data_IF_350894363583
#
_entry.id   IF_350894363583
#
_cell.length_a   1.000
_cell.length_b   1.000
_cell.length_c   1.000
_cell.angle_alpha   90.00
_cell.angle_beta   90.00
_cell.angle_gamma   90.00
#
_symmetry.space_group_name_H-M   'P 1'
#
loop_
_entity.id
_entity.type
_entity.pdbx_description
1 polymer ?
#
# COMPACT_ATOMS: atom_id res chain seq x y z
N UNK A 1 -12.18 -3.63 -12.44
CA UNK A 1 -12.14 -3.63 -10.38
C UNK A 1 -13.12 -2.46 -10.78
N UNK A 2 -14.09 -2.92 -9.84
CA UNK A 2 -15.22 -1.77 -9.15
C UNK A 2 -14.73 -1.48 -7.34
N UNK A 3 -14.44 -0.43 -7.34
CA UNK A 3 -13.75 0.43 -6.42
C UNK A 3 -15.34 0.90 -5.54
N UNK A 4 -16.26 1.01 -6.04
CA UNK A 4 -17.45 1.20 -5.66
C UNK A 4 -17.72 1.25 -4.24
N UNK A 5 -17.99 1.94 -3.15
CA UNK A 5 -18.45 1.84 -2.01
C UNK A 5 -17.20 0.90 -1.16
N UNK A 6 -16.52 1.22 -0.70
CA UNK A 6 -15.03 1.05 0.15
C UNK A 6 -14.05 2.23 0.02
N UNK A 7 -14.35 3.32 -0.31
CA UNK A 7 -13.79 4.46 -0.37
C UNK A 7 -14.32 5.12 0.71
N UNK A 8 -13.05 5.72 1.32
CA UNK A 8 -13.32 6.71 2.69
C UNK A 8 -12.53 5.78 3.92
N UNK A 9 -12.48 4.31 4.01
CA UNK A 9 -12.06 4.22 5.05
C UNK A 9 -10.76 3.68 5.37
N UNK A 10 -9.81 3.70 4.89
CA UNK A 10 -8.50 3.67 4.77
C UNK A 10 -7.75 5.11 5.04
N UNK A 11 -7.32 5.61 5.48
CA UNK A 11 -6.10 6.98 5.63
C UNK A 11 -4.80 6.39 5.94
N UNK A 12 -3.70 6.58 4.80
CA UNK A 12 -2.33 6.84 5.49
C UNK A 12 -1.83 8.30 5.16
N UNK A 13 -1.50 8.21 6.47
CA UNK A 13 -1.13 9.96 7.04
C UNK A 13 0.25 9.53 7.13
N UNK A 14 1.30 10.54 6.40
CA UNK A 14 2.23 10.58 7.06
C UNK A 14 2.76 11.96 8.05
N UNK A 15 3.48 11.82 8.92
CA UNK A 15 3.35 12.37 10.47
C UNK A 15 4.67 12.42 10.58
N UNK A 16 5.25 13.58 10.17
CA UNK A 16 6.59 14.51 11.16
C UNK A 16 6.44 14.66 12.56
N UNK A 17 7.20 14.34 13.33
CA UNK A 17 7.39 15.01 14.76
C UNK A 17 8.84 14.88 14.62
N UNK A 18 9.26 15.90 16.03
CA UNK A 18 10.81 16.60 15.96
C UNK A 18 11.81 15.56 15.66
N UNK A 19 11.99 14.39 15.84
CA UNK A 19 13.25 13.35 15.74
C UNK A 19 12.49 12.72 14.54
N UNK A 20 11.45 12.10 13.77
CA UNK A 20 11.46 11.21 12.86
C UNK A 20 9.95 11.53 12.26
N UNK A 21 10.17 10.38 11.16
CA UNK A 21 9.11 9.94 10.16
C UNK A 21 8.14 9.02 10.56
N UNK A 22 6.59 8.91 10.60
CA UNK A 22 5.73 7.75 10.78
C UNK A 22 4.30 7.84 9.42
N UNK A 23 4.51 6.42 9.33
CA UNK A 23 3.29 6.60 8.75
C UNK A 23 1.89 6.16 9.34
N UNK A 24 1.27 6.86 9.55
CA UNK A 24 0.14 6.26 10.39
C UNK A 24 -0.95 5.28 9.43
N UNK A 25 -1.78 4.03 9.66
CA UNK A 25 -2.37 3.41 9.12
C UNK A 25 -3.88 3.59 9.92
N UNK A 26 -5.35 4.60 9.30
CA UNK A 26 -6.00 4.21 9.92
C UNK A 26 -7.18 3.35 9.22
N UNK A 27 -7.74 2.61 10.04
CA UNK A 27 -9.51 1.51 10.11
C UNK A 27 -10.09 2.16 10.10
N UNK A 28 -11.60 1.91 9.25
CA UNK A 28 -12.99 2.38 10.05
C UNK A 28 -13.86 0.83 10.38
N UNK A 29 -13.77 0.71 11.81
CA UNK A 29 -14.94 -0.28 11.99
C UNK A 29 -15.13 -0.65 13.16
N UNK A 30 -16.48 -0.06 13.41
CA UNK A 30 -17.20 -0.01 14.47
C UNK A 30 -16.45 1.62 15.16
N UNK A 31 -15.30 2.21 14.14
CA UNK A 31 -14.80 3.34 15.00
C UNK A 31 -13.65 3.02 14.17
N UNK A 32 -12.39 4.52 14.32
CA UNK A 32 -11.19 5.10 13.92
C UNK A 32 -10.67 3.81 14.71
N UNK A 33 -9.19 3.25 14.38
CA UNK A 33 -8.20 2.90 14.67
C UNK A 33 -6.74 2.80 13.99
N UNK A 34 -5.84 2.87 14.57
CA UNK A 34 -4.46 2.93 13.86
C UNK A 34 -3.34 1.88 14.47
N UNK A 35 -2.51 1.87 13.48
CA UNK A 35 -1.38 1.18 13.26
C UNK A 35 -0.33 2.30 12.87
N UNK A 36 0.84 2.02 13.52
CA UNK A 36 1.97 3.05 12.93
C UNK A 36 2.97 2.59 12.47
N UNK A 37 3.25 2.70 11.33
CA UNK A 37 4.82 2.54 10.94
C UNK A 37 6.35 2.64 12.13
N UNK A 38 7.42 1.79 11.62
CA UNK A 38 8.42 2.33 12.31
C UNK A 38 8.53 3.76 11.80
N UNK A 39 9.83 4.29 12.41
CA UNK A 39 10.51 5.65 12.25
C UNK A 39 11.09 5.49 10.36
N UNK A 40 10.65 6.41 9.49
CA UNK A 40 11.12 6.36 8.17
C UNK A 40 11.81 7.64 7.89
N UNK A 41 12.50 8.33 8.80
CA UNK A 41 13.28 9.35 9.18
C UNK A 41 14.61 9.41 7.90
N UNK A 42 14.58 8.42 7.11
CA UNK A 42 16.17 8.87 6.30
C UNK A 42 15.90 9.64 4.99
N UNK A 43 15.89 10.76 5.36
CA UNK A 43 15.67 11.50 4.23
C UNK A 43 16.47 11.65 2.91
N UNK A 44 15.37 11.96 1.80
CA UNK A 44 15.89 11.33 0.58
C UNK A 44 16.47 10.07 -0.15
N UNK A 45 15.73 9.22 0.65
CA UNK A 45 15.97 7.89 0.19
C UNK A 45 14.13 7.42 0.02
N UNK A 46 14.17 6.32 -0.92
CA UNK A 46 13.00 5.81 -1.03
C UNK A 46 12.65 4.79 -0.01
N UNK A 47 11.29 4.70 0.58
CA UNK A 47 10.84 3.64 0.94
C UNK A 47 9.98 2.84 0.38
N UNK A 48 9.82 1.70 1.20
CA UNK A 48 8.55 0.48 0.35
C UNK A 48 7.51 0.83 1.80
N UNK A 49 6.49 1.19 1.19
CA UNK A 49 5.32 0.96 2.06
C UNK A 49 3.99 0.14 1.61
N UNK A 50 3.53 -0.45 2.89
CA UNK A 50 2.26 -1.05 2.39
C UNK A 50 1.48 -1.34 3.72
N UNK A 51 0.34 -1.35 3.37
CA UNK A 51 -0.87 -1.50 4.41
C UNK A 51 -1.88 -2.44 4.54
N UNK A 52 -1.93 -3.63 4.95
CA UNK A 52 -3.03 -4.58 4.90
C UNK A 52 -4.08 -4.79 5.82
N UNK A 53 -5.00 -5.63 5.63
CA UNK A 53 -5.92 -5.71 6.40
C UNK A 53 -6.89 -6.92 6.33
N UNK A 54 -7.12 -7.95 6.83
CA UNK A 54 -7.68 -8.90 6.67
C UNK A 54 -9.30 -9.71 7.29
N UNK A 55 -9.93 -8.17 8.13
CA UNK A 55 -10.86 -8.55 8.63
C UNK A 55 -10.54 -9.04 10.07
N UNK A 56 -9.27 -9.14 10.42
CA UNK A 56 -8.78 -9.18 11.80
C UNK A 56 -7.75 -8.61 12.27
N UNK A 57 -7.07 -8.04 11.21
CA UNK A 57 -5.42 -7.30 12.29
C UNK A 57 -5.11 -6.38 11.02
N UNK A 58 -4.71 -5.25 11.12
CA UNK A 58 -4.21 -3.90 9.97
C UNK A 58 -2.36 -4.24 10.62
N UNK A 59 -1.77 -4.83 9.67
CA UNK A 59 -0.35 -5.03 9.34
C UNK A 59 0.11 -4.04 8.42
N UNK A 60 1.58 -3.36 8.80
CA UNK A 60 2.19 -2.08 8.62
C UNK A 60 3.28 -2.82 7.74
N UNK A 61 4.04 -2.18 6.34
CA UNK A 61 5.42 -2.98 6.04
C UNK A 61 5.89 -1.90 5.84
N UNK A 62 7.44 -1.74 6.18
CA UNK A 62 8.18 -0.25 5.76
C UNK A 62 9.42 -1.66 4.97
N UNK A 63 9.70 -1.02 3.76
CA UNK A 63 11.04 -1.70 3.52
C UNK A 63 11.08 -3.38 3.36
N UNK A 64 9.69 -3.95 2.83
CA UNK A 64 9.27 -5.32 3.06
C UNK A 64 9.27 -6.00 4.17
N UNK A 65 9.34 -5.29 5.31
CA UNK A 65 9.48 -5.79 6.85
C UNK A 65 8.18 -5.41 7.42
N UNK A 66 7.68 -6.31 7.99
CA UNK A 66 6.27 -5.72 8.90
C UNK A 66 6.82 -5.12 10.16
N UNK A 67 6.49 -4.07 10.41
CA UNK A 67 7.00 -3.03 12.12
C UNK A 67 5.83 -2.81 12.64
N UNK A 68 4.74 -3.16 12.40
CA UNK A 68 3.29 -3.13 13.23
C UNK A 68 2.38 -3.86 12.99
N UNK A 69 1.60 -4.03 13.59
CA UNK A 69 0.48 -5.06 13.95
C UNK A 69 -0.41 -4.70 14.93
N UNK A 70 -1.88 -4.27 14.62
CA UNK A 70 -3.04 -3.99 14.91
C UNK A 70 -4.13 -4.90 15.34
N UNK A 71 -4.40 -5.61 16.15
CA UNK A 71 -5.84 -6.38 16.40
C UNK A 71 -7.39 -5.29 16.13
N UNK A 72 -7.83 -5.59 15.01
CA UNK A 72 -9.10 -5.22 15.17
C UNK A 72 -10.29 -6.40 14.00
N UNK A 73 -10.58 -6.79 14.90
CA UNK A 73 -11.94 -7.46 14.26
C UNK A 73 -12.71 -6.87 13.33
N UNK A 74 -13.78 -7.82 12.34
CA UNK A 74 -14.81 -7.13 12.06
C UNK A 74 -14.10 -6.41 10.40
N UNK A 75 -15.90 -6.41 9.57
CA UNK A 75 -15.66 -5.61 8.25
C UNK A 75 -15.21 -4.13 8.61
N UNK A 76 -14.30 -3.27 7.56
CA UNK A 76 -14.75 -2.00 7.64
C UNK A 76 -15.89 -1.71 6.89
N UNK A 77 -16.24 -0.30 7.83
CA UNK A 77 -17.82 0.20 7.61
C UNK A 77 -17.87 0.86 6.24
N UNK A 78 -18.46 0.73 5.11
CA UNK A 78 -18.90 1.12 3.97
C UNK A 78 -19.52 1.97 3.87
N UNK A 79 -18.31 3.32 3.17
CA UNK A 79 -18.64 4.70 3.24
C UNK A 79 -18.97 4.72 1.58
N UNK A 80 -20.03 5.99 1.58
CA UNK A 80 -19.58 6.32 -0.35
C UNK A 80 -18.86 8.00 -0.33
N UNK A 81 -17.65 7.95 0.90
CA UNK A 81 -16.48 8.72 0.10
C UNK A 81 -15.05 8.51 -0.40
N UNK A 82 -14.50 9.38 -1.18
CA UNK A 82 -13.68 9.01 -2.09
C UNK A 82 -12.58 8.57 -1.46
N UNK A 83 -11.51 7.83 -2.06
CA UNK A 83 -10.15 7.21 -1.55
C UNK A 83 -9.57 8.68 -2.09
N UNK A 84 -8.66 8.38 -0.52
CA UNK A 84 -7.91 9.68 -0.59
C UNK A 84 -6.46 9.09 -0.23
N UNK A 85 -5.71 9.35 -0.90
CA UNK A 85 -3.83 9.29 -0.34
C UNK A 85 -3.09 10.26 0.53
N UNK A 86 -3.01 10.69 1.85
CA UNK A 86 -2.36 11.58 2.30
C UNK A 86 -3.16 12.73 2.18
N UNK A 87 -4.37 12.26 2.39
CA UNK A 87 -5.50 13.78 2.85
C UNK A 87 -6.73 12.81 3.82
N UNK A 88 -6.92 13.72 4.68
CA UNK A 88 -8.26 12.95 5.57
C UNK A 88 -9.43 14.02 4.98
N UNK A 89 -11.04 13.70 5.26
CA UNK A 89 -12.05 14.16 5.22
C UNK A 89 -12.20 15.54 5.44
N UNK A 90 -11.14 16.01 7.12
CA UNK A 90 -10.70 17.59 7.51
C UNK A 90 -10.10 18.16 7.03
N UNK A 91 -9.27 17.47 6.26
CA UNK A 91 -7.62 18.30 5.56
C UNK A 91 -6.69 17.99 6.46
N UNK A 92 -5.54 19.00 6.26
CA UNK A 92 -4.39 18.66 7.42
C UNK A 92 -3.38 17.67 7.64
N UNK A 93 -3.53 16.56 6.75
CA UNK A 93 -2.42 15.73 6.55
C UNK A 93 -1.72 15.89 5.21
N UNK A 94 -1.35 16.32 4.82
CA UNK A 94 -0.95 16.49 2.85
C UNK A 94 0.49 15.87 3.51
N UNK A 95 0.60 15.09 2.36
CA UNK A 95 2.01 14.49 1.88
C UNK A 95 2.77 15.52 1.02
N UNK A 96 3.86 15.54 1.05
CA UNK A 96 4.81 16.28 0.36
C UNK A 96 5.89 15.37 0.35
N UNK A 97 6.12 15.32 -0.60
CA UNK A 97 7.49 14.48 -1.34
C UNK A 97 6.87 13.95 -3.00
N UNK A 98 7.60 12.55 -3.42
CA UNK A 98 7.29 11.86 -4.79
C UNK A 98 6.62 10.35 -4.23
N UNK A 99 5.61 10.11 -4.95
CA UNK A 99 5.22 7.87 -5.14
C UNK A 99 5.70 7.86 -6.27
N UNK A 100 5.58 6.71 -6.27
CA UNK A 100 6.09 5.80 -7.55
C UNK A 100 5.16 4.52 -6.79
N UNK A 101 5.10 3.80 -8.37
CA UNK A 101 4.43 2.31 -8.16
C UNK A 101 3.63 2.16 -7.25
N UNK A 102 2.42 3.15 -7.29
CA UNK A 102 1.19 2.73 -6.14
C UNK A 102 0.00 1.88 -7.04
N UNK A 103 -0.05 1.02 -5.79
CA UNK A 103 -1.25 0.08 -5.64
C UNK A 103 -2.28 -0.15 -4.52
N UNK A 104 -3.66 -0.54 -5.08
CA UNK A 104 -4.76 -0.43 -4.55
C UNK A 104 -4.78 -2.36 -4.66
N UNK A 105 -5.80 -2.88 -3.82
CA UNK A 105 -5.67 -4.63 -3.29
C UNK A 105 -7.28 -4.97 -2.85
N UNK A 106 -7.89 -5.49 -3.41
CA UNK A 106 -8.99 -5.95 -3.01
C UNK A 106 -8.90 -7.58 -1.88
N UNK A 107 -7.50 -7.59 -1.77
CA UNK A 107 -6.94 -8.79 -0.61
C UNK A 107 -5.79 -8.51 -0.28
N UNK A 108 -6.12 -8.87 1.09
CA UNK A 108 -4.49 -8.81 1.64
C UNK A 108 -3.39 -9.64 1.26
N UNK A 109 -2.59 -8.99 1.43
CA UNK A 109 -1.13 -9.64 1.10
C UNK A 109 -0.71 -10.42 2.38
N UNK A 110 0.42 -11.30 1.59
CA UNK A 110 0.95 -12.23 2.93
C UNK A 110 1.67 -11.12 2.63
N UNK A 111 3.11 -11.12 3.89
CA UNK A 111 4.46 -10.55 4.43
C UNK A 111 5.70 -11.10 2.81
N UNK A 112 5.74 -12.22 2.71
CA UNK A 112 6.05 -12.65 0.93
C UNK A 112 5.92 -12.12 0.12
N UNK A 113 4.78 -12.06 0.06
CA UNK A 113 4.09 -11.40 -1.22
C UNK A 113 4.54 -9.69 -1.42
N UNK A 114 4.17 -9.37 0.09
CA UNK A 114 4.93 -7.63 0.32
C UNK A 114 6.35 -7.24 -0.28
N UNK A 115 7.21 -8.52 -0.14
CA UNK A 115 8.25 -7.98 -0.01
C UNK A 115 8.73 -8.36 -1.40
N UNK A 116 8.11 -9.71 -2.07
CA UNK A 116 8.16 -9.93 -3.50
C UNK A 116 7.91 -8.24 -4.75
N UNK A 117 6.82 -7.75 -3.74
CA UNK A 117 6.12 -6.87 -4.83
C UNK A 117 7.15 -5.30 -4.44
N UNK A 118 7.65 -5.49 -3.56
CA UNK A 118 9.11 -4.28 -2.88
C UNK A 118 10.62 -4.68 -3.76
N UNK A 119 10.71 -5.73 -3.94
CA UNK A 119 11.81 -6.44 -4.97
C UNK A 119 11.60 -6.04 -6.15
N UNK A 120 10.50 -6.56 -6.69
CA UNK A 120 9.95 -6.67 -8.55
C UNK A 120 9.44 -4.98 -8.65
N UNK A 121 8.81 -4.24 -7.67
CA UNK A 121 8.06 -3.24 -8.56
C UNK A 121 7.03 -3.61 -9.35
N UNK A 122 7.00 -3.00 -10.38
CA UNK A 122 5.77 -3.24 -11.75
C UNK A 122 5.12 -4.30 -12.00
N UNK A 123 6.87 -4.96 -11.68
CA UNK A 123 7.27 -6.34 -12.94
C UNK A 123 6.93 -7.31 -11.46
N UNK A 124 6.70 -7.43 -10.92
CA UNK A 124 5.84 -8.21 -9.81
C UNK A 124 4.37 -8.29 -10.41
N UNK A 125 3.97 -7.74 -10.89
CA UNK A 125 2.40 -7.84 -11.37
C UNK A 125 2.22 -7.82 -12.66
N UNK A 126 3.26 -7.56 -13.39
CA UNK A 126 3.11 -8.49 -14.94
C UNK A 126 2.83 -9.53 -15.26
N UNK A 127 1.48 -10.18 -15.24
CA UNK A 127 0.78 -11.51 -15.52
C UNK A 127 2.09 -12.11 -17.16
N UNK A 128 2.38 -11.23 -17.34
CA UNK A 128 3.25 -11.91 -18.47
C UNK A 128 4.49 -10.92 -18.62
N UNK A 129 5.28 -11.72 -18.32
CA UNK A 129 7.22 -11.67 -18.10
C UNK A 129 6.80 -11.37 -19.83
N UNK A 130 7.92 -9.73 -20.31
CA UNK A 130 8.11 -9.66 -21.76
C UNK A 130 8.85 -10.32 -22.66
N UNK A 131 9.49 -11.66 -21.60
CA UNK A 131 9.52 -13.00 -22.49
C UNK A 131 8.73 -13.53 -22.69
N UNK A 132 7.41 -13.94 -21.89
CA UNK A 132 6.92 -14.35 -22.76
C UNK A 132 5.62 -13.93 -23.62
N UNK A 133 5.68 -12.99 -23.60
CA UNK A 133 4.64 -12.38 -25.30
C UNK A 133 5.19 -12.79 -26.39
N UNK A 134 3.99 -13.21 -27.24
CA UNK A 134 4.06 -13.86 -28.09
C UNK A 134 4.71 -13.33 -29.10
N UNK A 135 4.68 -12.00 -28.71
CA UNK A 135 5.31 -10.93 -29.92
C UNK A 135 6.60 -10.88 -30.21
N UNK A 136 7.57 -11.35 -28.84
CA UNK A 136 9.16 -11.07 -28.58
C UNK A 136 9.49 -12.83 -29.41
N UNK A 137 8.63 -13.75 -28.60
CA UNK A 137 8.99 -15.19 -28.98
C UNK A 137 8.71 -15.11 -31.17
N UNK A 138 7.80 -14.44 -31.40
CA UNK A 138 7.55 -14.46 -33.03
C UNK A 138 8.94 -13.49 -33.56
N UNK A 139 9.41 -12.71 -32.82
CA UNK A 139 10.38 -12.29 -34.16
C UNK A 139 11.65 -13.18 -33.55
N UNK A 140 11.92 -13.99 -32.63
CA UNK A 140 12.90 -14.70 -32.95
C UNK A 140 12.59 -16.11 -33.75
N UNK A 141 11.16 -16.35 -34.24
CA UNK A 141 11.35 -17.65 -34.93
C UNK A 141 11.69 -16.92 -36.32
N UNK A 142 11.11 -15.87 -36.62
CA UNK A 142 11.59 -15.06 -38.05
C UNK A 142 12.90 -14.75 -38.50
N UNK A 143 13.66 -15.23 -37.14
CA UNK A 143 15.59 -14.75 -37.70
C UNK A 143 15.89 -16.11 -37.56
N UNK A 144 15.41 -17.40 -37.57
CA UNK A 144 15.94 -18.81 -38.15
C UNK A 144 15.49 -18.99 -39.22
#
# INVERSE_FOLDING_TARGET
MDFQGKEGEYVSAFRKEAKGWWVDSYINNGGWVKATSADISSYGKWHHYATTFDGKEVKVYIDGKQTAILKAKGPLNKTGAPFRLSNSCCGGRFFVGAIDEMRVSSIARTGKEIQTLMELGVKGFLAVASTGKLTTTWSKIKKQ
#
